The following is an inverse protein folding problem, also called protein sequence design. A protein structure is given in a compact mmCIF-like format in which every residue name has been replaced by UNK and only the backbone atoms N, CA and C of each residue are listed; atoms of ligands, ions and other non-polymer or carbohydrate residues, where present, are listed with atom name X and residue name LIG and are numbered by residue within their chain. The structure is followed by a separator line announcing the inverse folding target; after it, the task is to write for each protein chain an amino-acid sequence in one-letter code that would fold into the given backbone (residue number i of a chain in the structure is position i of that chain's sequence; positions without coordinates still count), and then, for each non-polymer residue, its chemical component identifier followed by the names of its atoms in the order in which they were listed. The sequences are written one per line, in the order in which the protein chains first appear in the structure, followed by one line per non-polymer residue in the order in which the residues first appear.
data_IF_572276490253
#
_entry.id   IF_572276490253
#
_cell.length_a   1.000
_cell.length_b   1.000
_cell.length_c   1.000
_cell.angle_alpha   90.00
_cell.angle_beta   90.00
_cell.angle_gamma   90.00
#
_symmetry.space_group_name_H-M   'P 1'
#
loop_
_entity.id
_entity.type
_entity.pdbx_description
1 polymer ?
#
# COMPACT_ATOMS: atom_id res chain seq x y z
N UNK A 1 -34.04 -40.98 -49.59
CA UNK A 1 -34.72 -42.21 -49.98
C UNK A 1 -34.69 -43.07 -48.60
N UNK A 2 -36.34 -43.10 -48.16
CA UNK A 2 -36.45 -43.93 -47.31
C UNK A 2 -37.26 -45.16 -48.05
N UNK A 3 -37.51 -46.16 -47.75
CA UNK A 3 -38.04 -47.07 -46.82
C UNK A 3 -37.73 -47.74 -45.47
N UNK A 4 -37.76 -48.49 -44.64
CA UNK A 4 -39.17 -49.11 -44.45
C UNK A 4 -38.96 -49.69 -42.71
N UNK A 5 -40.61 -49.92 -42.01
CA UNK A 5 -40.98 -50.67 -41.34
C UNK A 5 -40.67 -52.07 -41.18
N UNK A 6 -40.58 -52.70 -39.83
CA UNK A 6 -41.81 -53.45 -39.63
C UNK A 6 -41.83 -53.61 -38.03
N UNK A 7 -43.27 -53.69 -37.72
CA UNK A 7 -43.49 -54.29 -36.30
C UNK A 7 -43.79 -55.96 -36.55
N UNK A 8 -43.88 -56.50 -35.41
CA UNK A 8 -44.79 -57.72 -34.90
C UNK A 8 -44.90 -58.24 -33.38
N UNK A 9 -45.53 -57.47 -32.68
CA UNK A 9 -46.97 -57.97 -32.08
C UNK A 9 -47.00 -59.28 -31.08
N UNK A 10 -47.45 -58.86 -29.67
CA UNK A 10 -48.27 -59.51 -29.05
C UNK A 10 -48.07 -60.79 -28.15
N UNK A 11 -48.03 -60.92 -26.88
CA UNK A 11 -48.68 -61.83 -26.53
C UNK A 11 -48.79 -61.42 -25.02
N UNK A 12 -49.46 -61.34 -24.32
CA UNK A 12 -50.25 -61.22 -22.59
C UNK A 12 -50.05 -62.80 -22.26
N UNK A 13 -50.00 -63.15 -21.26
CA UNK A 13 -50.02 -63.77 -20.15
C UNK A 13 -50.66 -63.05 -18.17
N UNK A 14 -51.68 -63.58 -18.00
CA UNK A 14 -51.82 -63.12 -16.74
C UNK A 14 -51.70 -64.41 -15.67
N UNK A 15 -51.27 -64.07 -14.73
CA UNK A 15 -51.10 -64.39 -13.38
C UNK A 15 -50.98 -63.46 -12.42
N UNK A 16 -52.25 -63.90 -11.37
CA UNK A 16 -52.38 -62.74 -10.35
C UNK A 16 -51.80 -63.58 -9.26
N UNK A 17 -51.51 -62.85 -8.09
CA UNK A 17 -51.00 -63.27 -7.20
C UNK A 17 -50.58 -62.04 -6.09
N UNK A 18 -51.18 -61.70 -5.14
CA UNK A 18 -51.30 -61.68 -3.91
C UNK A 18 -50.92 -59.91 -3.25
N UNK A 19 -51.51 -58.94 -2.78
CA UNK A 19 -51.25 -57.72 -2.13
C UNK A 19 -50.45 -57.95 -1.03
N UNK A 20 -49.30 -57.91 -0.78
CA UNK A 20 -49.01 -57.45 0.76
C UNK A 20 -48.79 -55.78 1.11
N UNK A 21 -49.15 -55.25 2.65
CA UNK A 21 -48.57 -53.68 2.23
C UNK A 21 -47.30 -53.13 2.42
N UNK A 22 -46.77 -52.51 1.62
CA UNK A 22 -45.57 -52.06 2.15
C UNK A 22 -46.16 -50.84 3.17
N UNK A 23 -45.38 -51.18 4.77
CA UNK A 23 -45.51 -49.99 5.61
C UNK A 23 -43.80 -49.77 5.90
N UNK A 24 -43.35 -48.49 6.06
CA UNK A 24 -42.58 -47.85 6.72
C UNK A 24 -41.07 -47.61 5.85
N UNK A 25 -41.31 -46.75 5.05
CA UNK A 25 -39.78 -45.98 4.74
C UNK A 25 -40.15 -44.52 5.16
N UNK A 26 -40.94 -43.52 5.40
CA UNK A 26 -40.77 -42.59 5.33
C UNK A 26 -40.35 -42.05 6.76
N UNK A 27 -40.14 -42.78 8.04
CA UNK A 27 -39.54 -41.88 8.79
C UNK A 27 -37.50 -41.70 9.10
N UNK A 28 -37.41 -42.66 7.90
CA UNK A 28 -35.89 -42.51 8.42
C UNK A 28 -35.11 -41.43 7.12
N UNK A 29 -35.59 -41.73 5.91
CA UNK A 29 -35.52 -40.37 5.03
C UNK A 29 -36.23 -38.69 5.72
N UNK A 30 -36.72 -38.85 6.60
CA UNK A 30 -36.99 -37.35 7.24
C UNK A 30 -35.80 -37.22 8.71
N UNK A 31 -35.25 -38.58 9.03
CA UNK A 31 -34.39 -38.14 10.32
C UNK A 31 -32.95 -37.90 9.79
N UNK A 32 -32.59 -38.32 8.51
CA UNK A 32 -31.51 -38.17 7.56
C UNK A 32 -31.26 -36.55 7.16
N UNK A 33 -32.79 -36.46 6.54
CA UNK A 33 -32.65 -34.67 6.02
C UNK A 33 -32.19 -33.62 7.46
N UNK A 34 -32.85 -33.96 8.41
CA UNK A 34 -33.14 -32.88 9.80
C UNK A 34 -31.36 -33.17 9.97
N UNK A 35 -30.53 -34.48 10.43
CA UNK A 35 -29.42 -34.13 10.35
C UNK A 35 -28.59 -33.71 9.48
N UNK A 36 -28.89 -33.94 8.38
CA UNK A 36 -28.41 -32.87 7.10
C UNK A 36 -28.23 -31.37 7.42
N UNK A 37 -29.17 -31.20 7.69
CA UNK A 37 -29.77 -29.48 7.67
C UNK A 37 -29.06 -29.11 8.70
N UNK A 38 -28.76 -29.79 9.98
CA UNK A 38 -28.32 -29.40 11.45
C UNK A 38 -26.39 -29.43 11.45
N UNK A 39 -26.48 -30.78 10.51
CA UNK A 39 -25.17 -30.42 10.46
C UNK A 39 -24.32 -29.16 9.32
N UNK A 40 -25.15 -29.19 8.60
CA UNK A 40 -24.83 -28.12 7.39
C UNK A 40 -25.52 -26.22 8.39
N UNK A 41 -26.18 -26.59 8.88
CA UNK A 41 -26.32 -25.08 10.38
C UNK A 41 -25.08 -25.03 11.01
N UNK A 42 -24.34 -26.25 11.72
CA UNK A 42 -23.38 -26.41 12.36
C UNK A 42 -22.17 -25.56 11.79
N UNK A 43 -21.83 -26.17 10.82
CA UNK A 43 -21.07 -25.73 9.54
C UNK A 43 -20.87 -24.32 9.09
N UNK A 44 -21.97 -23.90 9.04
CA UNK A 44 -22.05 -22.59 8.53
C UNK A 44 -21.86 -21.60 9.78
N UNK A 45 -22.30 -22.21 11.31
CA UNK A 45 -21.61 -20.95 12.44
C UNK A 45 -20.61 -21.08 12.72
N UNK A 46 -19.70 -22.52 12.51
CA UNK A 46 -18.40 -22.72 12.91
C UNK A 46 -17.37 -21.63 11.66
N UNK A 47 -18.05 -20.99 10.34
CA UNK A 47 -17.69 -20.76 9.39
C UNK A 47 -16.85 -19.53 9.66
N UNK A 48 -17.56 -18.84 11.30
CA UNK A 48 -17.79 -17.08 11.25
C UNK A 48 -16.93 -16.57 12.68
N UNK A 49 -16.39 -18.03 13.04
CA UNK A 49 -15.55 -17.74 14.26
C UNK A 49 -14.11 -17.11 13.39
N UNK A 50 -13.76 -15.41 13.13
CA UNK A 50 -12.88 -14.77 13.39
C UNK A 50 -12.44 -15.45 14.63
N UNK A 51 -11.26 -16.09 14.93
CA UNK A 51 -10.57 -16.06 16.22
C UNK A 51 -10.06 -15.09 16.89
N UNK A 52 -10.68 -14.30 17.70
CA UNK A 52 -10.59 -12.82 18.40
C UNK A 52 -8.75 -13.31 18.77
N UNK A 53 -7.69 -12.82 17.82
CA UNK A 53 -6.80 -12.34 18.04
C UNK A 53 -6.79 -11.57 19.29
N UNK A 54 -6.42 -11.71 20.78
CA UNK A 54 -6.37 -10.55 21.55
C UNK A 54 -5.49 -9.52 21.25
N UNK A 55 -5.71 -8.81 20.66
CA UNK A 55 -5.10 -7.67 19.87
C UNK A 55 -4.60 -6.66 21.10
N UNK A 56 -4.37 -7.15 22.33
CA UNK A 56 -4.32 -6.70 23.35
C UNK A 56 -2.15 -6.14 23.37
N UNK A 57 -1.81 -4.69 22.43
CA UNK A 57 -0.52 -4.33 22.60
C UNK A 57 -0.91 -4.24 20.60
N UNK A 58 -1.38 -4.42 19.99
CA UNK A 58 -1.04 -4.73 18.29
C UNK A 58 -1.33 -3.14 18.03
N UNK A 59 -1.68 -1.94 18.65
CA UNK A 59 -1.25 -0.79 17.90
C UNK A 59 -3.10 0.16 18.07
N UNK A 60 -3.27 0.77 17.78
CA UNK A 60 -4.48 1.32 17.09
C UNK A 60 -4.12 2.76 16.51
N UNK A 61 -5.37 2.36 15.48
CA UNK A 61 -5.39 3.67 14.31
C UNK A 61 -6.46 5.03 14.86
N UNK A 62 -6.23 6.23 15.02
CA UNK A 62 -6.82 7.38 15.06
C UNK A 62 -7.16 8.24 14.18
N UNK A 63 -8.19 8.54 14.23
CA UNK A 63 -8.89 9.56 12.71
C UNK A 63 -8.24 10.75 13.69
N UNK A 64 -8.45 11.39 12.41
CA UNK A 64 -7.45 13.09 12.28
C UNK A 64 -8.41 13.85 11.30
N UNK A 65 -8.04 15.25 11.32
CA UNK A 65 -8.63 16.15 10.34
C UNK A 65 -8.59 15.55 8.81
N UNK A 66 -9.74 15.45 8.40
CA UNK A 66 -10.01 14.95 7.28
C UNK A 66 -8.77 15.65 5.96
N UNK A 67 -8.27 15.14 4.81
CA UNK A 67 -7.39 15.57 4.14
C UNK A 67 -8.53 17.01 3.20
N UNK A 68 -7.26 18.08 3.20
CA UNK A 68 -7.82 19.45 3.18
C UNK A 68 -9.00 19.55 4.04
N UNK A 69 -9.30 19.48 4.92
CA UNK A 69 -10.14 20.05 6.10
C UNK A 69 -11.15 20.04 6.11
N UNK A 70 -11.27 18.83 4.90
CA UNK A 70 -13.00 18.85 4.12
C UNK A 70 -13.16 19.62 3.01
N UNK A 71 -12.36 20.47 2.31
CA UNK A 71 -12.51 21.16 1.37
C UNK A 71 -11.85 20.15 0.51
N UNK A 72 -10.55 19.29 0.97
CA UNK A 72 -10.02 18.31 -0.18
C UNK A 72 -10.55 17.69 -1.02
N UNK A 73 -10.51 17.39 -2.52
CA UNK A 73 -11.04 16.03 -3.18
C UNK A 73 -10.11 14.92 -2.24
N UNK A 74 -10.69 13.61 -2.66
CA UNK A 74 -9.83 12.62 -2.26
C UNK A 74 -9.23 12.24 -3.46
N UNK A 75 -7.72 11.93 -3.37
CA UNK A 75 -7.07 11.06 -4.10
C UNK A 75 -6.17 10.38 -3.52
N UNK A 76 -5.53 9.08 -4.85
CA UNK A 76 -4.92 8.17 -4.76
C UNK A 76 -3.61 8.52 -5.42
N UNK A 77 -2.95 8.03 -5.52
CA UNK A 77 -1.15 7.87 -6.11
C UNK A 77 -0.95 9.23 -5.99
N UNK A 78 -1.39 10.25 -5.10
CA UNK A 78 -0.49 11.55 -4.90
C UNK A 78 0.93 11.17 -4.47
N UNK A 79 1.85 12.30 -4.83
CA UNK A 79 3.26 12.71 -4.51
C UNK A 79 3.32 13.55 -2.70
N UNK A 80 3.89 12.65 -2.84
CA UNK A 80 4.47 13.24 -0.84
C UNK A 80 6.10 13.75 -0.56
N UNK A 81 5.70 14.60 0.41
CA UNK A 81 7.42 14.43 1.09
C UNK A 81 6.83 15.47 2.43
N UNK A 82 8.33 15.65 3.21
CA UNK A 82 7.84 16.01 4.58
C UNK A 82 9.40 17.22 4.69
N UNK A 83 9.02 18.24 5.07
CA UNK A 83 10.01 20.06 5.43
C UNK A 83 9.22 19.71 7.08
N UNK A 84 10.59 19.85 8.19
CA UNK A 84 10.45 20.05 9.31
C UNK A 84 9.17 19.66 10.07
N UNK A 85 8.22 19.92 10.58
CA UNK A 85 7.03 19.72 10.78
C UNK A 85 6.06 19.31 9.72
N UNK A 86 6.42 19.66 8.64
CA UNK A 86 5.05 19.79 7.91
C UNK A 86 5.09 18.44 6.72
N UNK A 87 3.96 18.12 6.15
CA UNK A 87 4.32 16.77 5.27
C UNK A 87 2.80 17.51 4.22
N UNK A 88 3.77 17.28 3.20
CA UNK A 88 3.17 17.97 1.79
C UNK A 88 2.36 16.76 0.87
N UNK A 89 1.21 17.24 0.47
CA UNK A 89 0.79 15.89 -0.49
C UNK A 89 0.10 16.62 -1.10
N UNK A 90 0.92 16.07 -2.78
CA UNK A 90 0.58 17.01 -4.63
C UNK A 90 0.48 15.94 -5.33
N UNK A 91 -0.71 16.21 -6.20
CA UNK A 91 -0.79 16.26 -7.23
C UNK A 91 -2.03 15.12 -6.90
N UNK A 92 -1.83 13.98 -8.05
CA UNK A 92 -3.02 12.18 -7.86
C UNK A 92 -4.04 12.06 -8.61
N UNK A 93 -4.78 11.44 -8.45
CA UNK A 93 -5.85 11.16 -8.99
C UNK A 93 -7.10 10.93 -8.21
N UNK A 94 -8.39 11.24 -8.99
CA UNK A 94 -9.69 10.93 -8.62
C UNK A 94 -10.68 10.23 -9.58
N UNK A 95 -10.85 9.40 -9.34
CA UNK A 95 -11.23 8.51 -10.46
C UNK A 95 -13.55 8.82 -10.08
N UNK A 96 -13.51 9.24 -9.51
CA UNK A 96 -15.40 9.80 -9.30
C UNK A 96 -15.32 11.62 -9.80
N UNK A 97 -14.53 12.06 -10.56
CA UNK A 97 -14.74 12.65 -11.93
C UNK A 97 -13.72 12.67 -13.02
N UNK A 98 -14.04 12.42 -13.83
CA UNK A 98 -13.71 11.69 -15.65
C UNK A 98 -12.55 11.77 -15.52
N UNK A 99 -11.41 10.77 -14.55
CA UNK A 99 -9.92 10.69 -14.75
C UNK A 99 -8.91 11.99 -14.42
N UNK A 100 -9.49 12.85 -13.55
CA UNK A 100 -8.93 14.29 -13.25
C UNK A 100 -8.11 14.25 -12.51
N UNK A 101 -6.97 13.84 -13.17
CA UNK A 101 -5.45 14.06 -11.95
C UNK A 101 -5.71 15.50 -11.88
N UNK A 102 -4.83 15.72 -10.67
CA UNK A 102 -5.32 16.93 -9.97
C UNK A 102 -3.63 17.53 -9.96
N UNK A 103 -3.69 18.73 -9.14
CA UNK A 103 -2.17 19.94 -8.94
C UNK A 103 -2.78 20.54 -8.00
N UNK A 104 -3.58 20.48 -7.42
CA UNK A 104 -3.69 20.59 -5.97
C UNK A 104 -2.40 19.98 -4.65
N UNK A 105 -2.28 21.04 -3.89
CA UNK A 105 -0.89 20.83 -3.05
C UNK A 105 -1.74 21.06 -1.41
N UNK A 106 -2.05 20.40 -0.69
CA UNK A 106 -2.04 20.11 0.74
C UNK A 106 -0.52 20.27 2.21
N UNK A 107 -0.91 20.98 2.91
CA UNK A 107 0.17 20.62 4.01
C UNK A 107 -0.57 20.32 4.89
N UNK A 108 -0.17 19.17 5.27
CA UNK A 108 -0.30 18.97 7.25
C UNK A 108 0.10 19.34 8.34
N UNK A 109 -0.37 19.81 8.90
CA UNK A 109 0.63 20.68 10.30
C UNK A 109 -0.14 19.17 11.42
N UNK A 110 0.71 18.46 11.60
CA UNK A 110 0.13 17.47 13.24
C UNK A 110 -0.31 18.58 14.28
N UNK A 111 -1.48 17.75 14.53
CA UNK A 111 -2.09 19.03 16.54
C UNK A 111 -0.66 18.49 17.59
N UNK A 112 -1.06 19.28 18.75
CA UNK A 112 -0.33 18.93 20.11
C UNK A 112 -0.78 17.17 20.69
N UNK A 113 0.23 16.82 20.76
CA UNK A 113 0.67 15.16 21.12
C UNK A 113 -0.52 15.31 22.55
N UNK A 114 -1.17 14.00 21.94
CA UNK A 114 -2.62 13.93 22.97
C UNK A 114 -2.11 13.38 24.17
N UNK A 115 -2.76 14.25 25.22
CA UNK A 115 -2.32 14.15 26.80
C UNK A 115 -3.05 13.21 27.37
N UNK A 116 -2.86 12.17 27.63
CA UNK A 116 -4.05 10.75 28.89
C UNK A 116 -4.07 9.80 28.11
N UNK A 117 -4.59 8.67 28.97
CA UNK A 117 -4.16 7.39 28.76
C UNK A 117 -5.16 7.27 27.57
N UNK A 118 -5.28 7.80 26.60
CA UNK A 118 -6.89 7.17 25.35
C UNK A 118 -6.36 8.22 24.81
N UNK A 119 -5.75 9.56 24.57
CA UNK A 119 -4.63 10.86 23.75
C UNK A 119 -5.39 10.89 22.03
N UNK A 120 -6.41 10.31 21.68
CA UNK A 120 -6.52 9.96 20.15
C UNK A 120 -7.69 10.56 20.26
N UNK A 121 -8.49 11.43 20.99
CA UNK A 121 -9.71 12.22 20.88
C UNK A 121 -9.49 13.84 21.09
N UNK A 122 -7.99 14.03 21.22
CA UNK A 122 -8.26 15.42 21.99
C UNK A 122 -8.30 16.57 20.50
N UNK A 123 -9.28 17.43 20.67
CA UNK A 123 -9.29 18.34 19.49
C UNK A 123 -8.00 18.64 18.85
N UNK A 124 -7.08 18.82 19.91
CA UNK A 124 -5.92 19.63 20.02
C UNK A 124 -4.99 19.00 18.76
N UNK A 125 -5.04 16.87 19.12
CA UNK A 125 -4.36 16.25 18.44
C UNK A 125 -5.25 16.24 17.00
N UNK A 126 -5.92 16.59 16.09
CA UNK A 126 -6.48 16.65 14.89
C UNK A 126 -5.36 16.85 13.82
N UNK A 127 -4.71 18.37 14.32
CA UNK A 127 -3.89 18.77 13.37
C UNK A 127 -4.67 19.66 11.89
N UNK A 128 -3.70 20.06 10.77
CA UNK A 128 -4.52 21.33 10.00
C UNK A 128 -3.85 21.25 8.91
N UNK A 129 -5.09 21.17 7.83
CA UNK A 129 -4.70 21.04 6.69
C UNK A 129 -4.89 22.28 5.56
N UNK A 130 -3.30 22.78 4.89
CA UNK A 130 -3.40 24.01 4.38
C UNK A 130 -3.42 23.93 2.84
N UNK A 131 -4.25 24.72 2.14
CA UNK A 131 -3.67 24.62 1.40
C UNK A 131 -2.66 25.66 0.52
N UNK A 132 -1.55 24.82 -0.31
CA UNK A 132 -0.86 26.38 -1.02
C UNK A 132 -0.59 25.91 -2.29
N UNK A 133 0.57 26.30 -2.69
CA UNK A 133 0.68 26.96 -4.27
C UNK A 133 0.29 25.66 -4.82
N UNK A 134 -0.70 25.57 -6.18
CA UNK A 134 -0.64 24.17 -6.78
C UNK A 134 0.24 24.01 -7.14
N UNK A 135 0.77 22.71 -7.76
CA UNK A 135 2.22 22.09 -8.51
C UNK A 135 2.00 22.61 -9.65
N UNK A 136 2.74 23.12 -10.49
CA UNK A 136 2.68 24.10 -11.91
C UNK A 136 2.64 23.30 -12.75
N UNK A 137 3.72 22.01 -12.78
CA UNK A 137 3.69 21.09 -13.72
C UNK A 137 1.50 20.31 -14.41
N UNK A 138 2.35 19.70 -15.49
CA UNK A 138 0.41 18.95 -15.80
C UNK A 138 0.43 18.25 -14.86
N UNK A 139 -1.19 18.27 -14.49
CA UNK A 139 -1.81 17.45 -13.84
C UNK A 139 -1.35 16.08 -14.18
N UNK A 140 -0.87 15.01 -13.01
CA UNK A 140 -0.70 13.69 -13.06
C UNK A 140 -1.01 12.79 -11.73
N UNK A 141 -0.80 11.61 -12.07
CA UNK A 141 -0.62 10.42 -10.86
C UNK A 141 0.41 9.71 -10.80
N UNK A 142 0.33 8.99 -10.08
CA UNK A 142 1.48 7.87 -9.63
C UNK A 142 3.37 8.61 -10.12
N UNK A 143 3.40 10.54 -9.38
CA UNK A 143 4.70 10.95 -9.45
C UNK A 143 5.22 10.73 -8.08
N UNK A 144 6.31 11.02 -7.71
CA UNK A 144 7.19 10.78 -6.86
C UNK A 144 7.51 12.29 -6.12
N UNK A 145 7.67 12.44 -4.71
CA UNK A 145 7.89 13.53 -3.98
C UNK A 145 9.03 13.19 -2.97
N UNK A 146 10.04 14.05 -2.76
CA UNK A 146 11.03 13.71 -1.70
C UNK A 146 11.59 15.00 -1.47
N UNK A 147 12.04 15.39 -0.36
CA UNK A 147 12.53 16.55 0.24
C UNK A 147 14.25 16.12 0.43
N UNK A 148 14.46 17.71 -0.04
CA UNK A 148 16.26 17.84 -0.13
C UNK A 148 16.60 19.38 0.43
N UNK A 149 17.72 19.64 0.61
CA UNK A 149 17.95 21.17 1.20
C UNK A 149 17.07 21.73 1.41
N UNK A 150 15.85 21.43 2.72
CA UNK A 150 14.89 22.07 2.73
C UNK A 150 13.80 22.65 1.85
N UNK A 151 13.84 22.09 0.76
CA UNK A 151 12.90 21.87 -0.47
C UNK A 151 12.14 21.07 -0.65
N UNK A 152 11.11 20.51 -1.43
CA UNK A 152 10.30 19.66 -1.60
C UNK A 152 10.21 19.68 -3.08
N UNK A 153 10.27 18.35 -3.36
CA UNK A 153 10.60 18.33 -4.63
C UNK A 153 9.64 17.25 -5.31
N UNK A 154 8.55 17.22 -6.21
CA UNK A 154 7.68 16.44 -7.07
C UNK A 154 7.98 16.01 -8.84
N UNK A 155 8.26 15.15 -9.01
CA UNK A 155 8.09 15.07 -10.35
C UNK A 155 7.82 13.37 -11.13
N UNK A 156 8.46 13.03 -12.33
CA UNK A 156 8.08 12.32 -13.05
C UNK A 156 6.53 11.86 -12.71
N UNK A 157 5.42 10.43 -12.93
CA UNK A 157 4.49 10.32 -12.96
C UNK A 157 3.51 10.10 -14.18
N UNK A 158 1.75 9.87 -14.15
CA UNK A 158 1.76 9.63 -15.65
C UNK A 158 0.48 10.75 -15.82
N UNK A 159 0.47 10.76 -17.05
CA UNK A 159 -0.35 12.18 -17.60
C UNK A 159 -2.07 11.76 -17.79
N UNK A 160 -3.01 12.36 -18.01
CA UNK A 160 -4.50 12.40 -17.93
C UNK A 160 -4.70 11.26 -19.17
N UNK A 161 -4.26 11.43 -20.00
CA UNK A 161 -4.15 10.25 -20.85
C UNK A 161 -3.64 9.25 -20.77
N UNK A 162 -3.39 8.69 -19.55
CA UNK A 162 -3.08 7.39 -18.95
C UNK A 162 -2.13 6.63 -19.85
N UNK A 163 -1.19 7.32 -20.94
CA UNK A 163 -0.01 7.02 -21.83
C UNK A 163 0.94 8.14 -21.63
N UNK A 164 1.09 9.28 -21.56
CA UNK A 164 1.85 10.36 -21.77
C UNK A 164 2.73 10.12 -19.92
N UNK A 165 3.72 9.71 -20.05
CA UNK A 165 4.77 9.38 -18.67
C UNK A 165 5.87 10.73 -18.68
N UNK A 166 5.89 11.32 -17.51
CA UNK A 166 6.89 12.45 -17.42
C UNK A 166 8.25 12.34 -16.85
N UNK A 167 9.07 13.06 -17.17
CA UNK A 167 10.45 12.83 -16.22
C UNK A 167 10.90 14.69 -15.37
N UNK A 168 10.12 15.51 -16.39
CA UNK A 168 10.45 16.84 -15.36
C UNK A 168 10.04 16.82 -13.64
N UNK A 169 10.61 17.42 -12.95
CA UNK A 169 11.03 17.86 -11.54
C UNK A 169 10.46 19.27 -11.36
N UNK A 170 10.18 19.34 -10.44
CA UNK A 170 9.77 20.45 -10.02
C UNK A 170 9.90 20.77 -8.34
N UNK A 171 10.79 22.12 -7.77
CA UNK A 171 11.38 22.16 -6.77
C UNK A 171 10.25 22.97 -6.19
N UNK A 172 9.43 22.90 -4.72
CA UNK A 172 8.99 23.74 -3.68
C UNK A 172 9.68 24.33 -2.86
N UNK A 173 9.53 25.79 -2.86
CA UNK A 173 10.14 26.24 -1.46
C UNK A 173 8.86 26.81 -0.67
N UNK A 174 8.94 26.04 0.57
CA UNK A 174 7.93 26.31 1.77
C UNK A 174 8.04 27.73 2.03
N UNK A 175 9.32 28.81 2.61
CA UNK A 175 8.98 29.72 3.13
C UNK A 175 8.69 31.06 2.11
N UNK A 176 8.64 31.00 0.68
CA UNK A 176 8.20 31.75 -0.24
C UNK A 176 6.57 31.12 -0.77
N UNK A 177 6.30 29.84 -1.21
CA UNK A 177 5.30 29.09 -1.42
C UNK A 177 5.28 28.88 -2.69
N UNK A 178 6.44 29.11 -3.41
CA UNK A 178 7.07 28.81 -5.07
C UNK A 178 7.46 28.10 -5.22
N UNK A 179 7.25 27.68 -6.65
CA UNK A 179 7.31 26.33 -7.48
C UNK A 179 7.85 26.76 -8.84
N UNK A 180 9.56 26.44 -8.61
CA UNK A 180 10.42 25.89 -9.89
C UNK A 180 10.84 25.13 -10.41
N UNK A 181 11.05 24.95 -11.67
CA UNK A 181 11.30 23.41 -12.85
C UNK A 181 12.55 23.51 -12.21
N UNK A 182 13.12 22.43 -12.07
CA UNK A 182 14.49 21.84 -11.80
C UNK A 182 14.83 20.67 -12.96
N UNK A 183 16.09 20.43 -13.67
CA UNK A 183 16.52 19.25 -14.00
C UNK A 183 15.28 18.03 -14.33
N UNK A 184 14.99 17.86 -15.48
CA UNK A 184 14.42 16.55 -15.69
C UNK A 184 15.08 15.08 -15.28
N UNK A 185 14.75 14.43 -14.74
CA UNK A 185 15.69 12.63 -14.99
C UNK A 185 16.28 12.49 -16.04
N UNK A 186 17.47 13.18 -16.15
CA UNK A 186 17.92 12.81 -17.60
C UNK A 186 19.28 12.70 -17.32
N UNK A 187 20.18 12.29 -18.45
CA UNK A 187 21.74 12.37 -18.45
C UNK A 187 22.22 12.78 -19.91
N UNK A 188 23.46 12.81 -20.24
CA UNK A 188 23.71 12.82 -21.43
C UNK A 188 23.11 11.71 -22.59
N UNK A 189 22.44 10.74 -21.85
CA UNK A 189 22.21 9.45 -22.90
C UNK A 189 21.12 9.98 -23.10
N UNK A 190 20.24 10.51 -22.71
CA UNK A 190 18.39 10.95 -22.75
C UNK A 190 17.72 11.30 -21.29
N UNK A 191 16.65 11.01 -21.29
CA UNK A 191 15.50 11.04 -20.36
C UNK A 191 14.86 9.61 -19.67
N UNK A 192 14.63 9.54 -18.72
CA UNK A 192 14.25 8.25 -17.74
C UNK A 192 12.55 8.87 -17.58
N UNK A 193 11.50 9.05 -18.24
CA UNK A 193 10.55 9.00 -17.88
C UNK A 193 9.67 7.70 -17.05
N UNK A 194 9.17 7.86 -15.63
CA UNK A 194 8.49 6.99 -15.18
C UNK A 194 7.08 7.44 -14.45
N UNK A 195 6.87 6.37 -14.16
CA UNK A 195 5.82 6.73 -13.03
C UNK A 195 5.54 5.30 -11.91
N UNK A 196 4.45 4.95 -10.43
CA UNK A 196 5.20 4.03 -9.63
C UNK A 196 6.41 4.06 -9.43
N UNK A 197 7.91 4.83 -9.43
CA UNK A 197 8.98 5.01 -9.06
C UNK A 197 8.92 4.88 -7.67
N UNK A 198 9.78 4.48 -6.88
CA UNK A 198 10.19 4.74 -5.34
C UNK A 198 11.05 6.17 -5.05
N UNK A 199 11.34 6.73 -4.10
CA UNK A 199 12.10 7.82 -3.51
C UNK A 199 12.96 7.65 -2.11
N UNK A 200 14.15 8.30 -2.13
CA UNK A 200 14.35 8.22 -0.64
C UNK A 200 14.68 10.29 -0.60
N UNK A 201 14.61 10.94 0.63
CA UNK A 201 14.86 11.88 1.21
C UNK A 201 15.71 12.06 2.13
N UNK A 202 16.82 12.15 2.21
CA UNK A 202 18.01 12.72 2.54
C UNK A 202 18.19 14.05 3.11
N UNK A 203 18.88 14.44 3.98
CA UNK A 203 19.17 15.86 4.07
C UNK A 203 19.04 16.77 3.00
N UNK A 204 20.24 16.98 2.69
CA UNK A 204 20.89 17.66 1.49
C UNK A 204 20.55 17.01 -0.08
N UNK A 205 20.14 15.72 -0.06
CA UNK A 205 19.91 15.00 -1.72
C UNK A 205 18.66 14.17 -1.64
N UNK A 206 18.28 14.08 -2.79
CA UNK A 206 16.80 13.52 -2.97
C UNK A 206 17.54 11.73 -4.00
N UNK A 207 16.98 11.32 -3.69
CA UNK A 207 16.85 9.82 -4.39
C UNK A 207 15.72 9.20 -5.38
N UNK A 208 15.79 8.85 -6.64
CA UNK A 208 14.49 8.00 -7.75
C UNK A 208 15.30 7.05 -7.48
N UNK A 209 14.95 5.95 -7.76
CA UNK A 209 14.73 4.36 -7.90
C UNK A 209 13.73 3.49 -8.35
N UNK A 210 13.83 2.75 -9.17
CA UNK A 210 13.13 1.98 -9.71
C UNK A 210 11.49 2.45 -10.24
N UNK A 211 10.00 2.20 -11.04
CA UNK A 211 9.35 2.41 -11.47
C UNK A 211 9.32 1.71 -12.23
N UNK A 212 8.34 2.44 -13.43
CA UNK A 212 7.71 1.79 -14.65
C UNK A 212 7.73 2.35 -15.60
N UNK A 213 7.87 2.59 -17.00
CA UNK A 213 7.11 3.29 -18.55
C UNK A 213 5.85 2.47 -19.02
N UNK A 214 5.47 1.42 -18.01
CA UNK A 214 4.16 0.67 -18.71
C UNK A 214 4.84 -0.33 -19.60
N UNK A 215 5.82 -0.70 -19.84
CA UNK A 215 6.48 -1.85 -20.83
C UNK A 215 7.53 -2.60 -19.82
N UNK A 216 8.41 -1.90 -19.49
CA UNK A 216 9.72 -1.94 -18.65
C UNK A 216 9.74 -1.33 -16.87
N UNK A 217 10.28 -2.32 -16.42
CA UNK A 217 10.11 -2.30 -14.93
C UNK A 217 11.67 -1.54 -14.55
N UNK A 218 11.93 -0.47 -14.42
CA UNK A 218 13.44 0.06 -13.89
C UNK A 218 14.05 -0.69 -12.28
N UNK A 219 15.53 -0.69 -12.21
CA UNK A 219 16.14 -0.76 -11.04
C UNK A 219 17.23 0.25 -11.15
N UNK A 220 17.50 1.53 -11.79
CA UNK A 220 18.54 1.97 -11.59
C UNK A 220 18.19 3.04 -10.42
N UNK A 221 19.39 3.79 -9.87
CA UNK A 221 19.14 4.75 -8.70
C UNK A 221 19.70 5.96 -9.32
N UNK A 222 18.95 6.57 -9.05
CA UNK A 222 19.23 8.21 -9.23
C UNK A 222 19.36 9.32 -8.32
N UNK A 223 20.55 9.84 -8.29
CA UNK A 223 20.62 10.99 -6.61
C UNK A 223 20.44 12.71 -7.46
N UNK A 224 19.64 12.89 -7.12
CA UNK A 224 19.47 14.92 -7.27
C UNK A 224 20.40 15.25 -6.13
N UNK A 225 20.83 16.64 -6.49
CA UNK A 225 21.70 17.15 -5.75
C UNK A 225 21.32 18.77 -5.95
N UNK A 226 20.38 19.44 -5.04
CA UNK A 226 19.77 21.01 -5.08
C UNK A 226 21.24 21.89 -4.66
N UNK A 227 22.61 21.32 -4.65
CA UNK A 227 23.83 22.64 -5.03
C UNK A 227 24.04 22.84 -5.84
N UNK A 228 23.70 21.40 -6.91
CA UNK A 228 23.92 21.34 -8.50
C UNK A 228 23.00 21.61 -9.61
N UNK A 229 21.64 20.93 -8.90
CA UNK A 229 21.01 21.18 -9.70
C UNK A 229 20.89 19.99 -10.55
N UNK A 230 21.85 18.88 -10.17
CA UNK A 230 22.06 17.76 -11.56
C UNK A 230 21.44 16.47 -10.71
N UNK A 231 21.10 15.77 -11.78
CA UNK A 231 20.94 14.26 -11.66
C UNK A 231 21.94 13.17 -11.99
N UNK A 232 22.70 12.42 -11.02
CA UNK A 232 23.89 11.51 -11.20
C UNK A 232 23.39 9.76 -11.32
N UNK A 233 23.59 9.36 -11.75
CA UNK A 233 23.20 7.86 -11.84
C UNK A 233 23.88 7.23 -10.95
N UNK A 234 23.57 6.70 -9.80
CA UNK A 234 24.42 5.37 -9.16
C UNK A 234 24.19 3.88 -9.43
N UNK A 235 25.12 2.87 -8.86
CA UNK A 235 24.60 1.96 -8.62
C UNK A 235 23.67 1.48 -8.55
N UNK A 236 23.00 0.34 -9.45
CA UNK A 236 21.59 0.02 -10.01
C UNK A 236 21.30 -0.62 -8.15
N UNK A 237 19.95 -0.53 -8.13
CA UNK A 237 18.95 -1.43 -7.29
C UNK A 237 19.32 -3.01 -7.97
N UNK A 238 20.14 -3.69 -6.32
CA UNK A 238 20.31 -5.20 -6.76
C UNK A 238 19.34 -5.99 -6.69
N UNK A 239 18.29 -5.93 -6.43
CA UNK A 239 17.16 -6.76 -6.16
C UNK A 239 16.19 -6.62 -7.43
N UNK A 240 14.98 -6.95 -7.61
CA UNK A 240 14.65 -7.02 -8.77
C UNK A 240 13.78 -5.64 -9.50
N UNK A 241 13.93 -5.50 -10.81
CA UNK A 241 13.53 -4.29 -10.88
C UNK A 241 11.84 -4.27 -10.92
N UNK A 242 11.26 -3.53 -10.32
CA UNK A 242 10.01 -3.28 -9.89
C UNK A 242 9.29 -1.92 -10.00
N UNK A 243 8.06 -1.49 -9.73
CA UNK A 243 7.18 -0.04 -9.33
C UNK A 243 6.20 -0.28 -8.03
N UNK A 244 5.58 0.68 -7.47
CA UNK A 244 4.93 0.25 -6.36
C UNK A 244 5.26 -0.17 -4.74
N UNK A 245 6.99 -0.23 -5.10
CA UNK A 245 7.29 -0.47 -3.84
C UNK A 245 7.37 0.62 -2.81
N UNK A 246 6.92 0.03 -1.62
CA UNK A 246 7.12 0.96 -0.52
C UNK A 246 8.97 0.87 0.11
N UNK A 247 9.07 2.18 0.75
CA UNK A 247 9.96 3.01 1.19
C UNK A 247 10.09 3.71 2.82
N UNK A 248 10.99 3.71 3.57
CA UNK A 248 10.89 4.94 4.43
C UNK A 248 12.40 4.59 5.00
N UNK A 249 12.57 5.74 5.62
CA UNK A 249 13.86 6.17 6.35
C UNK A 249 13.94 6.02 7.83
N UNK A 250 15.56 5.27 7.79
CA UNK A 250 15.88 5.21 9.09
C UNK A 250 17.47 5.30 9.77
N UNK A 251 17.77 6.25 10.13
CA UNK A 251 19.15 6.26 10.73
C UNK A 251 19.77 6.64 9.62
N UNK A 252 19.40 7.45 8.75
CA UNK A 252 19.92 8.25 7.45
C UNK A 252 20.55 6.62 6.50
N UNK A 253 19.45 6.07 6.50
CA UNK A 253 19.44 4.70 5.44
C UNK A 253 18.09 4.65 4.76
N UNK A 254 18.56 4.31 3.53
CA UNK A 254 16.95 3.66 2.33
C UNK A 254 16.64 2.50 2.65
N UNK A 255 14.90 1.92 2.78
CA UNK A 255 14.83 0.56 3.15
C UNK A 255 13.72 0.53 1.98
N UNK A 256 13.98 -0.32 1.53
CA UNK A 256 12.97 -1.07 0.29
C UNK A 256 12.68 -1.99 0.35
N UNK A 257 10.95 -2.11 -0.04
CA UNK A 257 10.40 -3.39 0.22
C UNK A 257 9.00 -3.86 -0.54
N UNK A 258 9.10 -4.72 -0.82
CA UNK A 258 7.81 -5.12 -2.20
C UNK A 258 7.85 -4.50 -3.16
N UNK A 259 6.72 -4.38 -3.80
CA UNK A 259 6.32 -3.80 -5.55
C UNK A 259 5.95 -4.42 -6.30
N UNK A 260 5.46 -4.43 -7.25
CA UNK A 260 5.43 -5.38 -8.01
C UNK A 260 6.64 -5.58 -9.19
N UNK A 261 6.42 -6.66 -10.01
CA UNK A 261 8.14 -7.37 -10.64
C UNK A 261 7.29 -8.17 -11.38
N UNK A 262 7.49 -8.03 -13.06
CA UNK A 262 7.59 -9.21 -14.27
C UNK A 262 8.17 -10.28 -13.62
N UNK A 263 9.75 -10.33 -12.63
CA UNK A 263 10.78 -11.21 -12.64
C UNK A 263 10.30 -12.59 -11.72
N UNK A 264 10.64 -13.57 -11.15
CA UNK A 264 10.03 -14.73 -10.46
C UNK A 264 11.07 -14.59 -9.26
N UNK A 265 12.49 -14.45 -9.83
CA UNK A 265 12.98 -14.17 -8.45
C UNK A 265 13.05 -13.19 -7.59
N UNK A 266 12.56 -14.28 -6.57
CA UNK A 266 12.17 -13.10 -4.90
C UNK A 266 10.81 -12.88 -5.11
N UNK A 267 9.76 -13.12 -5.91
CA UNK A 267 8.39 -12.66 -6.07
C UNK A 267 7.50 -14.00 -5.84
N UNK A 268 6.58 -13.48 -5.72
CA UNK A 268 5.24 -14.62 -5.68
C UNK A 268 3.90 -13.54 -6.59
N UNK A 269 3.21 -14.43 -7.24
CA UNK A 269 2.67 -13.52 -7.98
C UNK A 269 2.44 -12.24 -8.63
N UNK A 270 3.88 -11.99 -9.30
CA UNK A 270 4.21 -10.42 -9.79
C UNK A 270 4.55 -9.56 -8.38
N UNK A 271 4.81 -9.88 -7.18
CA UNK A 271 4.75 -8.87 -5.83
C UNK A 271 5.82 -9.30 -5.63
N UNK A 272 7.09 -8.78 -5.05
CA UNK A 272 8.30 -8.67 -4.51
C UNK A 272 8.30 -9.11 -3.03
N UNK A 273 8.88 -10.29 -2.69
CA UNK A 273 9.17 -10.83 -1.28
C UNK A 273 10.85 -10.16 -0.65
N UNK A 274 11.72 -9.94 -1.22
CA UNK A 274 13.42 -9.76 -1.05
C UNK A 274 12.92 -8.07 -0.83
N UNK A 275 13.82 -7.77 0.25
CA UNK A 275 13.79 -6.45 1.32
C UNK A 275 15.09 -6.04 1.65
N UNK A 276 15.29 -4.79 1.38
CA UNK A 276 16.52 -4.34 1.22
C UNK A 276 17.39 -2.52 2.09
N UNK A 277 18.30 -2.67 1.98
CA UNK A 277 18.96 -1.38 3.30
C UNK A 277 19.21 -1.06 2.03
N UNK A 278 19.35 -0.09 1.88
CA UNK A 278 20.53 1.23 1.08
C UNK A 278 21.29 2.39 2.02
N UNK A 279 22.57 2.38 1.80
CA UNK A 279 23.30 3.18 2.54
C UNK A 279 24.24 4.21 1.63
N UNK A 280 23.46 5.75 1.79
CA UNK A 280 23.85 6.49 0.61
C UNK A 280 25.15 6.93 1.20
N UNK A 281 26.01 6.66 2.27
CA UNK A 281 27.19 7.39 2.53
C UNK A 281 28.42 6.55 2.58
N UNK A 282 28.28 5.29 1.94
CA UNK A 282 29.25 3.86 1.65
C UNK A 282 29.94 4.54 0.52
N UNK A 283 31.26 4.44 1.00
CA UNK A 283 32.41 4.64 0.52
C UNK A 283 32.99 3.63 -1.19
N UNK A 284 32.38 2.49 -0.70
CA UNK A 284 32.49 1.55 -1.63
C UNK A 284 31.13 1.42 -2.18
N UNK A 285 30.62 1.85 -3.48
CA UNK A 285 29.22 1.84 -3.99
C UNK A 285 28.92 0.67 -4.15
N UNK A 286 29.52 -0.67 -4.40
CA UNK A 286 29.22 -2.12 -4.47
C UNK A 286 28.47 -2.70 -3.36
N UNK A 287 29.07 -2.14 -1.70
CA UNK A 287 28.05 -2.54 -0.78
C UNK A 287 27.23 -1.39 -0.39
N UNK A 288 26.47 -0.83 -1.45
CA UNK A 288 25.83 0.62 -0.90
C UNK A 288 24.68 -0.13 -0.33
N UNK A 289 24.33 -1.28 -1.57
CA UNK A 289 23.17 -2.04 -0.42
C UNK A 289 23.24 -3.23 0.19
N UNK A 290 22.29 -3.18 1.09
CA UNK A 290 22.91 -4.43 1.69
C UNK A 290 21.07 -5.38 2.06
N UNK A 291 20.86 -6.96 1.69
CA UNK A 291 19.48 -7.33 1.70
C UNK A 291 19.68 -7.62 2.77
N UNK A 292 18.39 -7.72 3.20
CA UNK A 292 18.08 -8.32 4.97
C UNK A 292 16.88 -9.52 4.66
N UNK A 293 16.87 -9.64 6.08
CA UNK A 293 15.70 -10.92 5.68
C UNK A 293 15.00 -10.97 4.55
N UNK A 294 14.21 -11.97 3.82
CA UNK A 294 13.24 -12.28 2.83
C UNK A 294 11.78 -12.02 3.71
N UNK A 295 10.70 -11.05 3.62
CA UNK A 295 9.65 -11.04 4.30
C UNK A 295 8.68 -12.29 4.07
N UNK A 296 9.27 -13.62 3.45
CA UNK A 296 8.42 -14.52 3.38
C UNK A 296 9.08 -15.74 4.92
N UNK A 297 10.38 -15.28 5.29
CA UNK A 297 10.88 -16.14 6.24
C UNK A 297 11.21 -15.42 7.59
N UNK A 298 10.71 -16.46 8.65
CA UNK A 298 11.67 -15.80 9.99
C UNK A 298 12.69 -16.03 10.40
N UNK A 299 13.10 -14.84 11.30
CA UNK A 299 15.05 -15.39 11.30
C UNK A 299 15.71 -16.64 11.30
N UNK A 300 14.70 -17.75 11.48
CA UNK A 300 15.13 -18.94 11.47
C UNK A 300 15.51 -19.50 10.01
N UNK A 301 14.95 -18.66 9.41
CA UNK A 301 14.40 -19.35 8.00
C UNK A 301 13.35 -20.28 7.68
N UNK A 302 12.18 -20.11 8.33
CA UNK A 302 10.82 -20.99 8.42
C UNK A 302 10.07 -20.40 7.32
N UNK A 303 9.42 -20.73 6.63
CA UNK A 303 8.57 -19.84 5.59
C UNK A 303 7.27 -20.14 6.74
N UNK A 304 6.74 -18.55 6.73
CA UNK A 304 4.97 -18.26 7.24
C UNK A 304 4.35 -17.84 6.22
N UNK A 305 3.39 -18.78 6.45
CA UNK A 305 2.43 -18.24 5.19
C UNK A 305 1.81 -16.68 5.69
N UNK A 306 1.76 -16.62 6.76
CA UNK A 306 1.20 -14.98 7.08
C UNK A 306 1.76 -13.92 7.03
N UNK A 307 3.09 -13.60 6.70
CA UNK A 307 4.11 -13.24 5.96
C UNK A 307 3.88 -12.74 4.61
N UNK A 308 2.54 -13.36 3.62
CA UNK A 308 2.25 -12.96 2.14
C UNK A 308 1.39 -11.76 2.55
N UNK A 309 1.19 -11.75 3.56
CA UNK A 309 -0.07 -10.47 3.79
C UNK A 309 0.85 -9.09 3.98
N UNK A 310 1.87 -9.32 4.10
CA UNK A 310 3.25 -8.20 3.63
C UNK A 310 3.49 -7.60 2.18
N UNK A 311 3.82 -8.70 1.44
CA UNK A 311 3.54 -8.18 0.37
C UNK A 311 2.77 -7.77 -0.64
N UNK A 312 2.79 -6.57 -1.45
CA UNK A 312 1.96 -5.80 -1.85
C UNK A 312 2.86 -4.80 -2.85
N UNK A 313 1.54 -3.94 -3.71
CA UNK A 313 1.74 -2.86 -4.67
C UNK A 313 1.17 -1.73 -3.47
N UNK A 314 2.19 -0.35 -4.10
CA UNK A 314 1.08 0.59 -3.83
C UNK A 314 0.87 0.97 -2.26
N UNK A 315 1.59 0.15 -1.44
CA UNK A 315 1.69 0.54 -0.14
C UNK A 315 2.07 2.30 0.46
N UNK A 316 1.67 2.06 1.56
CA UNK A 316 1.77 2.81 2.51
C UNK A 316 3.15 2.94 3.74
N UNK A 317 4.39 3.75 3.45
CA UNK A 317 5.45 3.67 4.59
C UNK A 317 5.00 4.56 5.55
N UNK A 318 5.85 4.43 6.61
CA UNK A 318 6.16 5.32 8.05
C UNK A 318 7.27 4.68 8.90
N UNK A 319 8.12 5.68 9.48
CA UNK A 319 9.34 4.97 10.99
C UNK A 319 8.57 6.31 12.26
N UNK A 320 8.23 5.04 13.20
CA UNK A 320 8.01 5.73 14.51
C UNK A 320 9.33 5.97 15.45
N UNK A 321 9.96 6.46 16.18
CA UNK A 321 11.03 6.10 17.19
C UNK A 321 10.69 5.86 18.45
N UNK A 322 11.27 5.10 19.14
CA UNK A 322 11.35 5.38 20.52
C UNK A 322 9.60 4.59 21.09
N UNK A 323 9.73 3.24 20.48
CA UNK A 323 8.14 2.80 20.83
C UNK A 323 8.83 2.05 21.85
N UNK A 324 7.33 1.29 22.52
CA UNK A 324 7.97 0.15 23.17
C UNK A 324 8.61 -1.30 22.71
N UNK A 325 9.52 -1.10 23.05
CA UNK A 325 10.57 -2.00 22.06
C UNK A 325 11.53 -1.54 20.86
N UNK A 326 11.73 -0.47 21.35
CA UNK A 326 12.68 0.25 20.20
C UNK A 326 12.06 1.23 18.91
N UNK A 327 13.14 1.53 18.13
CA UNK A 327 12.67 2.10 16.90
C UNK A 327 11.84 1.22 15.70
N UNK A 328 10.82 1.15 15.24
CA UNK A 328 9.88 0.75 14.13
C UNK A 328 9.94 1.06 12.82
N UNK A 329 9.71 0.31 12.08
CA UNK A 329 9.58 1.02 10.34
C UNK A 329 7.84 0.18 10.45
N UNK A 330 6.82 0.48 9.53
CA UNK A 330 5.48 0.69 9.39
C UNK A 330 4.95 0.08 7.92
N UNK A 331 4.56 -0.87 7.78
CA UNK A 331 3.98 -0.69 5.75
C UNK A 331 2.32 -1.16 6.45
N UNK A 332 1.57 -0.54 4.93
CA UNK A 332 0.23 -0.64 5.67
C UNK A 332 -0.60 -0.35 3.96
N UNK A 333 -1.71 -0.50 4.18
CA UNK A 333 -2.30 -0.55 2.55
C UNK A 333 -1.81 -1.18 1.59
N UNK A 334 -2.13 -0.68 0.35
CA UNK A 334 -1.98 -1.31 -0.83
C UNK A 334 -2.63 -2.35 -1.29
N UNK A 335 -2.38 -2.63 -3.10
CA UNK A 335 -2.78 -3.78 -3.37
C UNK A 335 -2.11 -5.28 -3.17
N UNK A 336 -2.63 -6.62 -2.87
CA UNK A 336 -1.99 -7.63 -2.92
C UNK A 336 -3.03 -8.96 -3.69
N UNK A 337 -2.34 -9.26 -4.91
CA UNK A 337 -3.31 -10.35 -5.66
C UNK A 337 -4.44 -9.43 -6.33
N UNK A 338 -4.69 -8.18 -6.58
CA UNK A 338 -5.82 -7.77 -6.99
C UNK A 338 -6.65 -7.61 -6.34
N UNK A 339 -6.91 -7.05 -5.01
CA UNK A 339 -7.44 -6.79 -3.75
C UNK A 339 -6.64 -5.57 -3.12
N UNK A 340 -7.27 -4.75 -2.93
CA UNK A 340 -7.40 -3.22 -2.16
C UNK A 340 -6.79 -4.20 -0.26
N UNK A 341 -5.44 -4.11 0.24
CA UNK A 341 -6.11 -4.46 1.41
C UNK A 341 -5.71 -2.99 2.46
N UNK A 342 -5.83 -3.47 3.94
CA UNK A 342 -5.19 -3.16 5.14
C UNK A 342 -4.85 -3.32 6.22
N UNK A 343 -3.70 -4.48 5.82
CA UNK A 343 -2.91 -5.18 6.77
C UNK A 343 -2.11 -4.31 7.30
N UNK A 344 -1.50 -3.99 8.20
CA UNK A 344 -0.32 -2.97 8.59
C UNK A 344 0.32 -4.33 9.53
N UNK A 345 1.86 -3.87 9.08
CA UNK A 345 3.27 -4.72 9.73
C UNK A 345 4.21 -3.67 9.95
N UNK A 346 4.61 -3.77 10.99
CA UNK A 346 5.71 -3.92 11.84
C UNK A 346 6.88 -4.52 11.78
N UNK A 347 8.12 -3.41 11.17
CA UNK A 347 9.18 -3.88 10.77
C UNK A 347 10.39 -3.46 12.48
N UNK A 348 10.74 -4.76 12.79
CA UNK A 348 12.34 -3.96 14.08
C UNK A 348 13.44 -4.29 13.23
N UNK A 349 13.87 -2.87 13.41
CA UNK A 349 15.33 -2.66 13.16
C UNK A 349 16.60 -3.25 13.84
N UNK A 350 16.26 -3.85 15.11
CA UNK A 350 17.05 -4.60 15.47
C UNK A 350 17.17 -5.90 15.21
N UNK A 351 15.84 -6.56 15.26
CA UNK A 351 16.19 -8.01 15.13
C UNK A 351 15.64 -8.25 13.56
N UNK A 352 15.40 -7.44 12.52
CA UNK A 352 15.20 -7.19 11.41
C UNK A 352 14.05 -8.83 11.36
N UNK A 353 13.25 -8.38 12.05
CA UNK A 353 11.98 -8.77 12.08
C UNK A 353 10.43 -8.82 11.52
N UNK A 354 9.45 -9.11 11.26
CA UNK A 354 8.34 -7.92 10.62
C UNK A 354 7.03 -9.10 11.93
N UNK A 355 6.16 -8.09 12.44
CA UNK A 355 5.42 -8.13 13.17
C UNK A 355 4.01 -8.12 12.38
N UNK A 356 2.60 -8.38 12.55
CA UNK A 356 1.40 -8.40 12.15
C UNK A 356 1.02 -7.21 13.33
N UNK A 357 0.27 -6.25 13.21
CA UNK A 357 -0.20 -5.07 13.83
C UNK A 357 -1.82 -4.69 13.32
N UNK A 358 -2.33 -4.18 14.57
CA UNK A 358 -3.92 -4.02 13.86
C UNK A 358 -4.29 -2.92 12.78
N UNK A 359 -5.03 -4.05 12.08
CA UNK A 359 -5.19 -3.35 10.70
C UNK A 359 -5.55 -1.64 10.52
N UNK A 360 -5.35 -1.11 9.21
CA UNK A 360 -5.51 -0.24 9.29
C UNK A 360 -7.03 0.18 9.26
N UNK A 361 -7.38 1.23 9.82
CA UNK A 361 -9.02 1.99 10.51
C UNK A 361 -10.16 1.91 9.19
N UNK A 362 -9.41 2.67 8.20
CA UNK A 362 -10.16 2.87 7.34
C UNK A 362 -10.38 1.56 6.20
N UNK A 363 -11.13 2.20 5.02
CA UNK A 363 -11.65 0.95 3.98
C UNK A 363 -10.57 0.77 3.47
N UNK A 364 -10.24 -0.49 3.04
CA UNK A 364 -8.85 -1.03 2.10
C UNK A 364 -8.60 -0.39 0.68
N UNK A 365 -7.47 0.21 0.66
CA UNK A 365 -7.24 0.91 -0.25
C UNK A 365 -5.90 0.63 -1.11
N UNK A 366 -5.97 1.28 -2.03
CA UNK A 366 -3.86 0.78 -2.71
C UNK A 366 -3.68 2.66 -2.91
N UNK A 367 -2.44 3.38 -3.23
CA UNK A 367 -2.26 4.36 -3.40
C UNK A 367 -2.42 5.26 -2.53
N UNK A 368 -2.39 5.08 -1.38
CA UNK A 368 -2.64 6.05 -0.07
C UNK A 368 -1.23 6.48 0.05
N UNK A 369 -1.26 7.80 0.42
CA UNK A 369 0.16 8.40 1.71
C UNK A 369 0.41 8.04 2.76
N UNK A 370 1.79 7.41 3.04
CA UNK A 370 1.91 7.51 4.34
C UNK A 370 3.30 8.49 4.22
N UNK A 371 3.05 9.13 5.63
CA UNK A 371 4.41 9.43 6.33
C UNK A 371 4.69 10.10 7.69
N UNK A 372 5.60 9.94 8.22
CA UNK A 372 6.51 10.59 9.68
C UNK A 372 6.65 11.65 9.28
N UNK A 373 5.37 12.69 10.62
CA UNK A 373 5.89 13.81 10.62
C UNK A 373 5.93 14.27 12.23
N UNK A 374 7.09 15.24 13.24
CA UNK A 374 7.04 15.24 14.35
C UNK A 374 6.99 14.06 15.37
N UNK A 375 7.67 12.51 14.42
CA UNK A 375 7.94 11.40 14.89
C UNK A 375 6.99 10.64 15.20
N UNK A 376 5.87 11.20 14.58
CA UNK A 376 4.27 9.95 14.27
C UNK A 376 3.65 9.62 13.09
N UNK A 377 3.34 8.76 12.48
CA UNK A 377 3.19 7.97 11.67
C UNK A 377 1.83 8.12 11.31
N UNK A 378 1.40 8.98 10.08
CA UNK A 378 0.18 9.13 9.21
C UNK A 378 0.16 8.19 7.88
N UNK A 379 -1.66 8.19 7.91
CA UNK A 379 -2.03 7.69 6.59
C UNK A 379 -3.17 8.15 6.05
N UNK A 380 -3.18 9.04 4.71
CA UNK A 380 -4.03 9.41 4.10
C UNK A 380 -4.54 9.43 2.89
N UNK A 381 -5.68 9.81 2.19
CA UNK A 381 -5.76 9.74 0.45
C UNK A 381 -6.05 7.69 0.42
N UNK A 382 -5.47 7.55 -0.81
CA UNK A 382 -5.36 6.71 -1.57
C UNK A 382 -7.36 6.30 -2.09
N UNK A 383 -7.00 4.99 -2.75
CA UNK A 383 -8.27 4.29 -3.71
C UNK A 383 -8.85 3.19 -3.22
N UNK A 384 -9.64 2.87 -3.15
CA UNK A 384 -10.38 1.49 -3.65
C UNK A 384 -10.95 1.23 -4.90
N UNK A 385 -10.15 0.73 -5.85
CA UNK A 385 -10.62 0.32 -7.06
C UNK A 385 -11.65 -0.21 -7.69
N UNK A 386 -11.78 -1.26 -6.59
CA UNK A 386 -13.88 -1.76 -6.45
C UNK A 386 -15.08 -0.96 -6.67
N UNK A 387 -14.85 0.08 -5.60
CA UNK A 387 -15.96 1.21 -5.15
C UNK A 387 -15.30 2.41 -6.02
N UNK A 388 -14.06 2.23 -7.04
CA UNK A 388 -13.99 3.78 -7.52
C UNK A 388 -14.13 4.86 -7.09
N UNK A 389 -13.66 5.10 -5.56
CA UNK A 389 -13.71 5.48 -4.46
C UNK A 389 -12.21 6.29 -4.41
N UNK A 390 -12.09 7.51 -4.10
CA UNK A 390 -10.98 8.21 -3.55
C UNK A 390 -11.44 8.65 -2.37
N UNK A 391 -10.68 8.10 -1.43
CA UNK A 391 -10.75 8.69 0.41
C UNK A 391 -9.96 10.03 0.90
N UNK A 392 -10.63 10.58 1.57
CA UNK A 392 -9.94 11.56 1.95
C UNK A 392 -9.84 11.83 3.61
N UNK A 393 -10.29 10.48 4.34
CA UNK A 393 -9.77 10.29 6.01
C UNK A 393 -8.19 10.71 5.79
N UNK A 394 -7.84 10.74 7.07
CA UNK A 394 -6.64 10.78 8.01
C UNK A 394 -5.92 10.07 9.04
N UNK A 395 -5.76 9.37 9.41
CA UNK A 395 -5.35 8.23 10.51
C UNK A 395 -3.99 8.43 11.00
N UNK A 396 -3.88 8.80 11.96
CA UNK A 396 -2.68 8.67 13.10
C UNK A 396 -1.98 7.29 13.43
N UNK A 397 -1.08 6.35 13.48
CA UNK A 397 -0.99 4.90 14.19
C UNK A 397 -0.35 5.46 15.70
N UNK A 398 -1.29 4.37 16.58
CA UNK A 398 -0.40 4.44 17.47
C UNK A 398 0.20 3.27 18.19
N UNK A 399 1.39 2.63 17.93
CA UNK A 399 1.46 1.14 17.92
C UNK A 399 2.13 1.04 19.76
N UNK A 400 1.64 1.72 20.59
CA UNK A 400 2.07 0.99 21.96
C UNK A 400 0.37 1.25 22.74
N UNK A 401 -0.85 1.20 22.19
CA UNK A 401 -2.13 1.71 22.43
C UNK A 401 -2.59 0.20 22.13
N UNK A 402 -3.42 -0.30 22.77
CA UNK A 402 -4.28 -1.42 22.46
C UNK A 402 -5.43 -1.04 21.48
N UNK A 403 -5.86 -1.84 20.39
CA UNK A 403 -6.48 -1.57 19.60
C UNK A 403 -8.09 -1.24 19.72
N UNK A 404 -8.72 0.02 19.43
CA UNK A 404 -10.21 0.02 20.06
C UNK A 404 -10.68 0.06 18.61
N UNK A 405 -11.73 -1.14 18.13
CA UNK A 405 -12.66 -0.76 16.84
C UNK A 405 -13.87 0.11 17.09
N UNK A 406 -13.42 1.20 18.06
CA UNK A 406 -14.53 2.03 18.00
C UNK A 406 -14.33 3.44 17.98
N UNK A 407 -12.65 3.56 17.90
CA UNK A 407 -12.65 5.11 17.66
C UNK A 407 -12.91 5.98 16.60
#
# INVERSE_FOLDING_TARGET
MKPSYTNYDTQADDQRGSIRPLQRHHGRMKLINYTLFVLLLVSVVFSCTRTNLNYTENGNWASRTTFGGGNGVGVGYAASFVIGNNAYVATGVNPQFPAQKLQAVWMYTPGAIPQGPDGVDSPEAQGTWTEVANFPGLPRSNAIGFAAGGQGYVGTGLANDGVTIYADFWSYNPNSGIWVEVDSLSDANGSYPRYDASSFSFDSVGYVLTGTDGFNYFGDVWKFSPATGQWVQQPNFPGNARSGAVTFLYQGQGYIVTGHTPNTKWATGNLAYDFWRFNPNSVNPDISWARLHDIYTDNQGTYDQGYTNIIRTNGSGFVILGTQGGDKGYVTCGANSGADINFTWEYDFATDTWTEKAPFKGTDRTGAVGFTVANRGFVTCGLNAGAQAAYTDCYEFFPNMVYNPYD
#
